data_IF_690747401549
#
_entry.id   IF_690747401549
#
_cell.length_a   1.000
_cell.length_b   1.000
_cell.length_c   1.000
_cell.angle_alpha   90.00
_cell.angle_beta   90.00
_cell.angle_gamma   90.00
#
_symmetry.space_group_name_H-M   'P 1'
#
loop_
_entity.id
_entity.type
_entity.pdbx_description
1 polymer ?
#
# COMPACT_ATOMS: atom_id res chain seq x y z
N UNK A 1 4.47 6.53 5.65
CA UNK A 1 3.75 5.42 4.86
C UNK A 1 2.15 5.66 4.56
N UNK A 2 1.46 4.96 4.07
CA UNK A 2 -0.04 5.69 3.89
C UNK A 2 -0.92 5.01 4.94
N UNK A 3 -1.42 5.07 5.33
CA UNK A 3 -3.04 4.62 6.33
C UNK A 3 -3.87 4.41 5.22
N UNK A 4 -4.99 3.53 5.97
CA UNK A 4 -6.16 3.42 5.27
C UNK A 4 -6.99 4.20 4.31
N UNK A 5 -6.87 4.05 3.59
CA UNK A 5 -7.76 4.96 2.29
C UNK A 5 -9.46 5.50 2.69
N UNK A 6 -9.97 4.46 3.74
CA UNK A 6 -11.26 4.41 3.91
C UNK A 6 -11.45 3.56 5.05
N UNK A 7 -11.27 4.24 6.51
CA UNK A 7 -11.14 3.60 7.36
C UNK A 7 -12.93 2.96 8.09
N UNK A 8 -14.03 3.55 7.27
CA UNK A 8 -15.06 3.08 8.02
C UNK A 8 -15.34 1.74 7.97
N UNK A 9 -15.11 0.70 7.23
CA UNK A 9 -15.03 -1.14 8.07
C UNK A 9 -14.10 -1.50 8.87
N UNK A 10 -13.58 -0.37 9.62
CA UNK A 10 -12.93 -0.48 10.79
C UNK A 10 -14.18 -0.93 12.38
N UNK A 11 -15.53 0.13 11.76
CA UNK A 11 -16.68 0.20 12.75
C UNK A 11 -17.27 -1.76 12.42
N UNK A 12 -17.11 -2.38 11.17
CA UNK A 12 -17.75 -3.44 11.36
C UNK A 12 -17.05 -5.27 12.38
N UNK A 13 -15.52 -4.27 12.12
CA UNK A 13 -14.62 -5.28 13.50
C UNK A 13 -14.97 -5.63 15.10
N UNK A 14 -15.02 -6.95 15.29
CA UNK A 14 -15.52 -7.25 16.51
C UNK A 14 -14.80 -6.19 17.60
N UNK A 15 -15.50 -6.12 18.64
CA UNK A 15 -15.25 -5.08 19.98
C UNK A 15 -14.00 -5.71 20.60
N UNK A 16 -13.58 -6.80 20.19
CA UNK A 16 -12.43 -6.74 20.79
C UNK A 16 -10.61 -6.15 19.81
N UNK A 17 -11.25 -5.42 18.80
CA UNK A 17 -10.29 -4.95 18.08
C UNK A 17 -10.25 -3.21 18.74
N UNK A 18 -9.12 -3.23 18.97
CA UNK A 18 -8.71 -1.92 19.91
C UNK A 18 -8.58 -0.95 19.23
N UNK A 19 -9.03 0.40 18.51
CA UNK A 19 -8.35 1.86 18.03
C UNK A 19 -8.01 2.12 18.75
N UNK A 20 -6.96 2.28 19.15
CA UNK A 20 -6.19 3.80 19.94
C UNK A 20 -6.30 4.90 19.58
N UNK A 21 -6.92 5.61 18.13
CA UNK A 21 -7.22 6.47 18.03
C UNK A 21 -8.83 6.45 16.98
N UNK A 22 -9.39 7.72 17.05
CA UNK A 22 -10.80 7.99 16.30
C UNK A 22 -10.75 7.36 14.84
N UNK A 23 -11.87 6.82 14.25
CA UNK A 23 -11.62 6.51 12.59
C UNK A 23 -11.42 7.71 11.80
N UNK A 24 -11.66 8.70 12.06
CA UNK A 24 -11.63 10.00 11.03
C UNK A 24 -10.10 10.42 11.46
N UNK A 25 -9.73 10.26 12.58
CA UNK A 25 -8.13 10.33 12.78
C UNK A 25 -7.38 9.62 11.87
N UNK A 26 -7.22 8.23 11.41
CA UNK A 26 -7.02 7.28 10.39
C UNK A 26 -7.06 8.03 8.81
N UNK A 27 -8.39 8.36 8.29
CA UNK A 27 -8.39 9.23 7.35
C UNK A 27 -7.56 10.28 7.10
N UNK A 28 -7.48 11.29 8.42
CA UNK A 28 -6.64 12.56 8.42
C UNK A 28 -4.97 12.22 8.21
N UNK A 29 -4.59 11.42 8.96
CA UNK A 29 -3.15 10.73 8.05
C UNK A 29 -2.99 10.36 7.12
N UNK A 30 -4.37 9.23 6.87
CA UNK A 30 -4.13 9.32 5.48
C UNK A 30 -3.99 10.07 4.39
N UNK A 31 -4.38 11.29 4.53
CA UNK A 31 -4.71 12.38 3.82
C UNK A 31 -3.13 13.51 3.71
N UNK A 32 -3.20 13.19 4.84
CA UNK A 32 -1.89 14.56 5.21
C UNK A 32 -0.85 13.27 4.60
N UNK A 33 -0.72 11.82 4.30
CA UNK A 33 0.74 10.76 3.66
C UNK A 33 0.88 11.13 2.52
N UNK A 34 -0.39 10.85 1.87
CA UNK A 34 -0.86 11.28 0.41
C UNK A 34 -0.73 12.29 -0.21
N UNK A 35 -0.84 13.96 0.38
CA UNK A 35 -0.16 14.88 0.37
C UNK A 35 1.17 15.60 0.28
N UNK A 36 1.95 14.47 1.34
CA UNK A 36 3.36 14.41 1.86
C UNK A 36 3.87 13.89 0.29
N UNK A 37 3.65 12.91 -0.20
CA UNK A 37 3.98 11.76 -1.56
C UNK A 37 3.62 12.89 -2.60
N UNK A 38 2.53 13.90 -2.52
CA UNK A 38 2.63 14.54 -3.97
C UNK A 38 3.68 15.45 -3.81
N UNK A 39 3.90 15.95 -2.55
CA UNK A 39 4.96 16.94 -2.62
C UNK A 39 6.39 16.67 -3.26
N UNK A 40 6.54 15.20 -2.34
CA UNK A 40 8.12 15.14 -2.98
C UNK A 40 8.03 14.46 -4.12
N UNK A 41 7.00 13.97 -5.17
CA UNK A 41 7.19 13.82 -6.29
C UNK A 41 7.44 15.16 -7.10
N UNK A 42 6.84 16.37 -6.76
CA UNK A 42 7.42 17.14 -7.36
C UNK A 42 8.72 17.66 -7.01
N UNK A 43 9.58 16.95 -6.72
CA UNK A 43 10.93 17.81 -6.50
C UNK A 43 11.66 17.20 -7.69
N UNK A 44 12.39 18.01 -8.59
CA UNK A 44 13.11 18.02 -10.06
C UNK A 44 14.35 17.36 -9.44
N UNK A 45 14.73 17.04 -10.52
CA UNK A 45 16.33 16.53 -10.54
C UNK A 45 16.40 14.94 -9.49
N UNK A 46 15.45 13.97 -9.67
CA UNK A 46 15.58 12.55 -9.42
C UNK A 46 15.81 12.24 -10.37
N UNK A 47 16.79 11.15 -10.70
CA UNK A 47 17.47 10.15 -11.42
C UNK A 47 16.55 8.95 -11.52
N UNK A 48 16.24 8.63 -10.21
CA UNK A 48 15.28 7.77 -9.87
C UNK A 48 14.63 7.65 -8.95
N UNK A 49 13.16 6.94 -8.55
CA UNK A 49 12.07 7.77 -7.93
C UNK A 49 11.31 5.95 -7.35
N UNK A 50 12.04 5.73 -5.91
CA UNK A 50 11.57 4.28 -5.25
C UNK A 50 10.63 4.92 -3.87
N UNK A 51 9.45 4.79 -4.84
CA UNK A 51 8.18 4.79 -3.21
C UNK A 51 8.28 3.31 -2.24
N UNK A 52 8.21 3.79 -1.01
CA UNK A 52 7.95 2.50 -0.25
C UNK A 52 6.80 2.96 0.43
N UNK A 53 5.87 2.09 0.69
CA UNK A 53 4.76 2.47 1.77
C UNK A 53 3.89 0.86 2.04
N UNK A 54 3.64 0.93 2.90
CA UNK A 54 2.91 -0.44 3.85
C UNK A 54 1.84 -0.84 3.06
N UNK A 55 1.08 0.11 3.04
CA UNK A 55 -0.46 -0.67 2.48
C UNK A 55 0.06 -0.49 0.31
N UNK A 56 -0.68 -1.28 -0.38
CA UNK A 56 -0.62 -1.52 -1.50
C UNK A 56 -1.27 -0.14 -2.42
N UNK A 57 -0.97 0.08 -3.39
CA UNK A 57 -1.23 1.49 -4.14
C UNK A 57 -2.51 1.26 -4.61
N UNK A 58 -2.62 0.18 -5.56
CA UNK A 58 -3.79 -0.12 -5.95
C UNK A 58 -4.44 -1.45 -5.29
N UNK A 59 -5.82 -0.96 -5.09
CA UNK A 59 -7.09 -2.52 -4.98
C UNK A 59 -6.63 -3.38 -5.96
N UNK A 60 -6.55 -3.39 -7.23
CA UNK A 60 -6.00 -4.31 -7.97
C UNK A 60 -5.08 -5.01 -8.34
N UNK A 61 -3.70 -5.02 -7.01
CA UNK A 61 -2.70 -5.22 -6.79
C UNK A 61 -3.12 -7.01 -5.79
N UNK A 62 -4.42 -6.59 -4.71
CA UNK A 62 -4.77 -7.54 -3.50
C UNK A 62 -5.21 -8.82 -4.07
N UNK A 63 -4.77 -10.01 -3.41
CA UNK A 63 -5.33 -11.28 -3.59
C UNK A 63 -6.77 -11.13 -3.83
N UNK A 64 -7.36 -11.88 -5.03
CA UNK A 64 -9.36 -11.85 -4.59
C UNK A 64 -9.37 -13.05 -3.52
N UNK A 65 -10.26 -12.41 -2.95
CA UNK A 65 -11.04 -13.32 -1.51
C UNK A 65 -12.19 -12.37 -1.24
N UNK A 66 -13.15 -13.18 -1.09
CA UNK A 66 -14.57 -12.37 -0.43
C UNK A 66 -14.26 -11.23 0.75
N UNK A 67 -13.10 -11.90 1.79
CA UNK A 67 -12.81 -10.65 3.21
C UNK A 67 -12.21 -9.72 2.62
N UNK A 68 -10.69 -9.76 1.49
CA UNK A 68 -10.23 -8.75 1.03
C UNK A 68 -11.05 -7.84 0.52
N UNK A 69 -11.64 -8.52 -0.56
CA UNK A 69 -12.83 -7.37 -1.19
C UNK A 69 -13.76 -6.42 -0.15
N UNK A 70 -14.15 -6.96 0.32
CA UNK A 70 -15.47 -6.39 1.56
C UNK A 70 -14.32 -5.30 2.53
N UNK A 71 -12.97 -5.68 2.64
CA UNK A 71 -12.25 -4.94 3.28
C UNK A 71 -10.93 -4.43 2.33
N UNK A 72 -11.24 -4.20 1.16
CA UNK A 72 -10.09 -3.59 0.53
C UNK A 72 -9.46 -2.39 0.59
N UNK A 73 -10.51 -1.35 1.14
CA UNK A 73 -9.80 -0.14 1.67
C UNK A 73 -8.92 0.09 3.30
N UNK A 74 -9.02 -0.74 3.67
CA UNK A 74 -8.18 -1.14 4.98
C UNK A 74 -6.53 -2.12 4.01
N UNK A 75 -6.57 -2.14 2.85
CA UNK A 75 -5.05 -2.99 2.51
C UNK A 75 -4.32 -2.45 1.31
N UNK A 76 -5.13 -1.11 0.69
CA UNK A 76 -5.08 -0.63 -0.60
C UNK A 76 -5.73 0.97 -0.51
N UNK A 77 -4.90 1.80 -1.56
CA UNK A 77 -5.40 2.79 -1.58
C UNK A 77 -5.39 3.21 -3.44
N UNK A 78 -6.27 4.14 -3.47
CA UNK A 78 -6.27 4.24 -5.14
C UNK A 78 -5.34 5.29 -5.74
N UNK A 79 -3.85 5.02 -5.79
CA UNK A 79 -2.67 6.04 -6.05
C UNK A 79 -2.61 6.02 -7.59
N UNK A 80 -3.07 4.94 -8.26
CA UNK A 80 -2.22 4.75 -9.71
C UNK A 80 -3.11 5.67 -10.60
N UNK A 81 -3.04 7.29 -10.14
CA UNK A 81 -3.81 8.21 -11.23
C UNK A 81 -3.18 9.06 -10.48
N UNK A 82 -2.45 9.46 -9.55
CA UNK A 82 -1.19 10.18 -9.35
C UNK A 82 -0.66 10.49 -9.87
N UNK A 83 0.45 11.75 -9.59
CA UNK A 83 1.81 12.06 -10.09
C UNK A 83 2.61 11.44 -9.83
N UNK A 84 2.24 11.04 -8.52
CA UNK A 84 4.10 9.97 -7.76
C UNK A 84 3.45 8.62 -8.02
N UNK A 85 2.71 8.25 -8.60
CA UNK A 85 2.77 6.69 -9.01
C UNK A 85 3.20 6.77 -10.34
N UNK A 86 2.49 7.80 -11.01
CA UNK A 86 3.18 7.51 -12.42
C UNK A 86 4.95 7.83 -13.04
N UNK A 87 5.63 8.49 -11.71
CA UNK A 87 6.81 9.16 -11.40
C UNK A 87 7.43 8.07 -10.90
N UNK A 88 6.83 7.24 -10.37
CA UNK A 88 8.09 6.20 -9.57
C UNK A 88 8.12 4.84 -10.35
N UNK A 89 9.70 4.76 -10.39
CA UNK A 89 10.20 3.79 -11.36
C UNK A 89 9.71 2.11 -10.77
N UNK A 90 9.98 2.01 -9.10
CA UNK A 90 9.75 1.27 -8.47
C UNK A 90 8.64 1.40 -7.28
N UNK A 91 7.57 1.06 -6.87
CA UNK A 91 6.52 1.17 -5.82
C UNK A 91 6.41 -0.70 -5.16
N UNK A 92 7.18 -0.28 -3.58
CA UNK A 92 7.04 -1.36 -2.82
C UNK A 92 6.14 -1.45 -1.34
N UNK A 93 5.71 -2.37 -1.49
CA UNK A 93 4.20 -2.50 -0.35
C UNK A 93 4.59 -3.68 0.56
N UNK A 94 3.90 -3.62 2.01
CA UNK A 94 3.23 -4.52 2.11
C UNK A 94 2.10 -5.51 2.26
N UNK A 95 2.05 -5.41 3.72
CA UNK A 95 0.37 -5.66 4.57
C UNK A 95 -0.46 -6.91 4.11
N UNK A 96 -0.11 -6.93 2.69
CA UNK A 96 -1.22 -7.67 1.78
C UNK A 96 -1.60 -9.47 1.87
N UNK A 97 0.00 -9.51 2.80
CA UNK A 97 0.41 -11.31 2.42
C UNK A 97 0.24 -11.92 1.39
N UNK A 98 0.57 -10.67 0.38
CA UNK A 98 0.25 -11.34 -1.13
C UNK A 98 1.91 -10.82 -1.74
N UNK A 99 3.26 -11.93 -2.37
CA UNK A 99 4.13 -11.24 -2.71
C UNK A 99 3.54 -11.23 -4.40
N UNK A 100 3.93 -9.91 -4.55
CA UNK A 100 4.19 -9.68 -6.50
C UNK A 100 5.39 -8.84 -6.91
N UNK A 101 5.64 -9.20 -7.82
CA UNK A 101 6.36 -8.27 -8.62
C UNK A 101 6.42 -8.20 -10.18
N UNK A 102 5.65 -7.01 -10.66
CA UNK A 102 4.65 -6.82 -11.48
C UNK A 102 4.88 -5.14 -12.15
N UNK A 103 4.99 -5.14 -13.89
CA UNK A 103 4.83 -3.90 -13.71
C UNK A 103 3.25 -3.52 -14.15
N UNK A 104 2.60 -2.39 -13.18
CA UNK A 104 1.40 -2.34 -13.62
C UNK A 104 1.43 -0.58 -13.69
N UNK A 105 0.71 -0.68 -15.21
CA UNK A 105 0.67 0.88 -16.07
C UNK A 105 2.48 1.19 -15.90
N UNK A 106 2.50 1.91 -15.70
CA UNK A 106 4.16 3.12 -16.21
C UNK A 106 5.63 2.08 -14.88
N UNK A 107 4.76 1.62 -14.13
CA UNK A 107 5.32 1.53 -12.39
C UNK A 107 5.64 0.12 -12.28
N UNK A 108 7.37 -0.54 -11.69
CA UNK A 108 7.20 -1.90 -11.21
C UNK A 108 6.93 -1.29 -9.77
N UNK A 109 6.31 -2.62 -9.28
CA UNK A 109 5.00 -2.87 -8.38
C UNK A 109 5.73 -4.01 -7.33
N UNK A 110 6.42 -3.98 -6.42
CA UNK A 110 6.93 -5.22 -5.88
C UNK A 110 5.98 -5.61 -4.42
N UNK A 111 5.46 -6.67 -3.77
CA UNK A 111 5.61 -7.08 -2.62
C UNK A 111 6.52 -8.33 -1.85
N UNK A 112 7.35 -8.21 -1.44
CA UNK A 112 7.83 -9.33 -0.93
C UNK A 112 7.89 -9.41 0.79
N UNK A 113 7.20 -10.76 1.40
CA UNK A 113 6.24 -10.57 2.47
C UNK A 113 6.71 -11.73 3.20
N UNK A 114 7.24 -11.99 4.60
CA UNK A 114 7.20 -13.27 4.71
C UNK A 114 5.34 -13.32 5.27
N UNK A 115 4.41 -13.05 5.76
CA UNK A 115 3.33 -12.59 6.22
C UNK A 115 3.09 -13.12 7.20
N UNK A 116 2.13 -13.49 8.06
CA UNK A 116 1.66 -14.31 9.50
C UNK A 116 1.90 -15.86 9.57
N UNK A 117 2.20 -16.51 10.88
CA UNK A 117 2.04 -17.76 11.17
C UNK A 117 1.13 -18.32 10.19
N UNK A 118 -0.31 -17.72 10.60
CA UNK A 118 -1.79 -18.28 10.12
C UNK A 118 -2.12 -17.84 8.54
N UNK A 119 -0.79 -17.21 7.79
CA UNK A 119 -1.16 -16.66 6.72
C UNK A 119 0.35 -16.30 5.96
N UNK A 120 1.27 -17.49 5.92
CA UNK A 120 2.38 -17.08 5.33
C UNK A 120 2.91 -16.63 4.46
N UNK A 121 3.89 -16.34 3.44
CA UNK A 121 4.11 -15.99 2.32
C UNK A 121 5.45 -16.63 1.54
N UNK A 122 6.07 -17.35 0.44
CA UNK A 122 7.02 -17.21 -0.24
C UNK A 122 7.73 -15.98 -0.19
N UNK A 123 8.62 -16.04 0.76
CA UNK A 123 9.33 -14.42 1.06
C UNK A 123 10.44 -15.54 0.43
N UNK A 124 11.10 -14.30 -1.12
CA UNK A 124 12.89 -14.39 -1.27
C UNK A 124 13.30 -13.67 -0.34
N UNK A 125 14.43 -13.97 0.11
CA UNK A 125 15.33 -13.24 1.09
C UNK A 125 16.38 -12.88 -0.22
N UNK A 126 16.62 -13.45 -0.87
CA UNK A 126 17.61 -13.12 -1.97
C UNK A 126 17.10 -12.01 -3.24
N UNK A 127 16.31 -11.71 -3.50
CA UNK A 127 15.16 -11.02 -4.35
C UNK A 127 15.87 -9.56 -4.53
N UNK A 128 16.53 -8.64 -5.04
CA UNK A 128 17.24 -7.78 -6.17
C UNK A 128 16.12 -7.06 -7.34
N UNK A 129 16.25 -5.88 -6.63
CA UNK A 129 15.37 -4.89 -7.34
C UNK A 129 16.54 -3.80 -7.94
N UNK A 130 16.24 -3.78 -9.32
CA UNK A 130 17.42 -3.16 -10.41
C UNK A 130 16.48 -2.11 -10.69
N UNK A 131 17.04 -0.93 -10.23
CA UNK A 131 16.26 0.50 -10.24
C UNK A 131 16.93 1.15 -11.74
#
# INVERSE_FOLDING_TARGET
CTLWSDPSPLRELPPYVRLDMSINHYGDMHIRDVRWLHRVSKVDNLAKLVVVTHHAPSKKLLKPSSFVNRYSSLYASNLTKTSIFKRADVWIFGHTHHNKDVVFKSTRVVSNQLGKNADPCDINTEQLIKI
#
